data_IF_647220081388
#
_entry.id   IF_647220081388
#
_cell.length_a   1.000
_cell.length_b   1.000
_cell.length_c   1.000
_cell.angle_alpha   90.00
_cell.angle_beta   90.00
_cell.angle_gamma   90.00
#
_symmetry.space_group_name_H-M   'P 1'
#
loop_
_entity.id
_entity.type
_entity.pdbx_description
1 polymer ?
#
# COMPACT_ATOMS: atom_id res chain seq x y z
N UNK A 1 -0.67 -28.85 12.13
CA UNK A 1 0.63 -27.80 13.55
C UNK A 1 1.64 -28.20 12.50
N UNK A 2 1.74 -27.03 11.57
CA UNK A 2 3.49 -27.12 10.95
C UNK A 2 4.22 -26.98 11.63
N UNK A 3 4.87 -27.88 13.06
CA UNK A 3 5.52 -27.45 14.18
C UNK A 3 6.79 -26.58 13.59
N UNK A 4 7.41 -25.99 13.09
CA UNK A 4 8.28 -25.11 12.67
C UNK A 4 8.23 -23.72 12.05
N UNK A 5 7.07 -23.38 11.91
CA UNK A 5 6.36 -22.45 10.99
C UNK A 5 6.34 -21.27 12.36
N UNK A 6 7.13 -20.02 12.15
CA UNK A 6 7.26 -18.94 13.00
C UNK A 6 6.42 -17.62 12.64
N UNK A 7 6.36 -17.27 11.17
CA UNK A 7 5.30 -16.39 10.85
C UNK A 7 5.05 -16.55 9.58
N UNK A 8 3.75 -15.43 9.22
CA UNK A 8 3.78 -15.76 7.18
C UNK A 8 3.99 -14.14 6.92
N UNK A 9 4.60 -14.21 5.90
CA UNK A 9 4.89 -13.07 5.36
C UNK A 9 3.66 -12.96 4.64
N UNK A 10 3.40 -11.72 4.44
CA UNK A 10 2.32 -11.38 3.19
C UNK A 10 3.02 -9.93 2.63
N UNK A 11 2.95 -10.00 1.30
CA UNK A 11 3.37 -8.79 0.61
C UNK A 11 3.26 -8.86 -0.81
N UNK A 12 3.24 -7.62 -1.84
CA UNK A 12 3.37 -7.77 -3.22
C UNK A 12 2.28 -7.18 -3.42
N UNK A 13 0.91 -7.06 -2.66
CA UNK A 13 -0.13 -6.58 -2.69
C UNK A 13 -0.61 -5.81 -1.66
N UNK A 14 -1.42 -4.77 -1.09
CA UNK A 14 -2.00 -4.33 -0.20
C UNK A 14 -2.58 -5.51 0.88
N UNK A 15 -2.35 -5.77 2.35
CA UNK A 15 -3.07 -6.89 2.83
C UNK A 15 -4.12 -5.76 3.78
N UNK A 16 -4.98 -6.17 3.30
CA UNK A 16 -6.45 -5.34 4.21
C UNK A 16 -6.74 -5.65 5.86
N UNK A 17 -6.91 -4.36 6.59
CA UNK A 17 -6.83 -4.63 7.93
C UNK A 17 -8.04 -5.74 8.91
N UNK A 18 -9.00 -5.58 7.98
CA UNK A 18 -9.79 -6.62 8.84
C UNK A 18 -9.43 -7.95 8.39
N UNK A 19 -8.77 -8.41 6.92
CA UNK A 19 -8.28 -9.58 6.95
C UNK A 19 -7.22 -10.17 7.34
N UNK A 20 -6.24 -9.68 8.04
CA UNK A 20 -5.31 -9.31 9.09
C UNK A 20 -5.93 -9.89 10.21
N UNK A 21 -7.05 -9.09 10.93
CA UNK A 21 -7.81 -9.52 12.36
C UNK A 21 -8.37 -10.46 12.25
N UNK A 22 -9.34 -10.94 11.15
CA UNK A 22 -9.69 -12.42 10.81
C UNK A 22 -8.78 -13.38 10.63
N UNK A 23 -8.00 -13.44 9.87
CA UNK A 23 -6.81 -14.54 9.87
C UNK A 23 -5.96 -14.34 11.32
N UNK A 24 -5.88 -13.10 12.09
CA UNK A 24 -5.21 -13.91 13.56
C UNK A 24 -6.34 -14.28 14.58
N UNK A 25 -7.53 -13.35 14.31
CA UNK A 25 -8.83 -13.93 15.41
C UNK A 25 -9.05 -15.76 15.61
N UNK A 26 -9.10 -16.03 14.24
CA UNK A 26 -8.98 -17.16 13.69
C UNK A 26 -8.08 -18.68 13.94
N UNK A 27 -6.70 -17.74 14.46
CA UNK A 27 -5.76 -18.67 14.39
C UNK A 27 -5.44 -19.26 13.16
N UNK A 28 -5.71 -18.70 11.87
CA UNK A 28 -5.77 -19.45 10.68
C UNK A 28 -4.41 -20.23 10.50
N UNK A 29 -3.18 -19.79 10.93
CA UNK A 29 -1.76 -20.37 10.16
C UNK A 29 -0.80 -20.72 11.71
N UNK A 30 -1.67 -20.27 12.76
CA UNK A 30 -1.27 -20.78 14.29
C UNK A 30 0.12 -20.27 14.59
N UNK A 31 0.30 -18.84 13.75
CA UNK A 31 1.62 -18.18 13.96
C UNK A 31 1.23 -16.32 13.18
N UNK A 32 1.50 -15.34 14.09
CA UNK A 32 1.35 -14.27 13.44
C UNK A 32 1.68 -14.03 11.98
N UNK A 33 0.63 -13.02 11.36
CA UNK A 33 1.21 -12.95 9.76
C UNK A 33 1.39 -11.31 9.79
N UNK A 34 2.21 -10.82 9.24
CA UNK A 34 3.22 -9.89 8.87
C UNK A 34 3.26 -9.42 7.42
N UNK A 35 2.61 -8.15 7.27
CA UNK A 35 2.86 -7.61 5.85
C UNK A 35 3.85 -7.12 5.80
N UNK A 36 4.25 -6.80 4.59
CA UNK A 36 5.68 -6.96 4.25
C UNK A 36 5.34 -5.74 2.74
N UNK A 37 6.59 -4.52 2.64
CA UNK A 37 6.52 -3.93 1.41
C UNK A 37 8.19 -4.20 1.02
N UNK A 38 8.24 -3.89 -0.76
CA UNK A 38 9.45 -4.16 -1.20
C UNK A 38 9.11 -4.13 -2.78
N UNK A 39 9.63 -3.70 -3.56
CA UNK A 39 9.59 -3.61 -5.15
C UNK A 39 10.63 -4.80 -5.82
N UNK A 40 10.30 -5.17 -7.26
CA UNK A 40 11.87 -5.86 -7.83
C UNK A 40 12.58 -4.74 -7.65
N UNK A 41 12.54 -3.53 -7.84
CA UNK A 41 13.52 -2.47 -7.82
C UNK A 41 14.26 -1.89 -6.55
N UNK A 42 13.52 -2.77 -5.43
CA UNK A 42 14.22 -2.53 -4.14
C UNK A 42 14.52 -4.06 -3.58
N UNK A 43 15.27 -5.16 -4.47
CA UNK A 43 15.81 -6.36 -4.39
C UNK A 43 14.95 -7.35 -3.14
N UNK A 44 13.43 -7.03 -3.03
CA UNK A 44 12.54 -8.01 -2.62
C UNK A 44 12.12 -6.69 -1.11
N UNK A 45 11.63 -7.52 0.15
CA UNK A 45 11.71 -6.52 1.06
C UNK A 45 12.26 -5.43 1.77
N UNK A 46 11.52 -4.30 1.98
CA UNK A 46 12.59 -3.44 2.79
C UNK A 46 11.99 -2.91 3.83
N UNK A 47 10.67 -3.38 4.10
CA UNK A 47 10.28 -3.05 5.57
C UNK A 47 9.21 -4.51 5.70
N UNK A 48 8.87 -4.47 7.16
CA UNK A 48 8.30 -5.29 7.35
C UNK A 48 7.10 -4.56 8.77
N UNK A 49 5.63 -5.24 8.98
CA UNK A 49 5.39 -4.91 10.69
C UNK A 49 6.06 -5.78 11.54
N UNK A 50 6.01 -5.15 12.57
CA UNK A 50 7.08 -5.80 13.55
C UNK A 50 7.08 -7.39 13.71
N UNK A 51 8.52 -7.34 13.78
CA UNK A 51 8.52 -9.35 13.38
C UNK A 51 8.63 -9.86 15.25
N UNK A 52 8.85 -8.78 15.99
CA UNK A 52 9.26 -8.81 17.74
C UNK A 52 7.90 -8.30 18.22
N UNK A 53 7.04 -8.30 18.46
CA UNK A 53 6.12 -7.09 19.28
C UNK A 53 4.85 -7.48 18.86
N UNK A 54 4.43 -6.22 19.24
CA UNK A 54 2.47 -6.01 18.39
C UNK A 54 2.50 -6.14 17.18
N UNK A 55 1.78 -6.66 16.62
CA UNK A 55 1.34 -6.38 14.89
C UNK A 55 0.59 -4.76 14.94
N UNK A 56 1.08 -4.00 13.79
CA UNK A 56 0.62 -2.44 13.44
C UNK A 56 -0.23 -3.00 12.12
N UNK A 57 -1.51 -3.01 12.53
CA UNK A 57 -2.13 -3.36 10.94
C UNK A 57 -2.53 -1.96 10.18
N UNK A 58 -2.85 -1.99 9.32
CA UNK A 58 -2.49 -1.21 8.47
C UNK A 58 -1.06 -0.32 7.93
N UNK A 59 -0.23 -0.82 8.14
CA UNK A 59 1.45 -0.24 8.24
C UNK A 59 2.38 -1.21 7.78
N UNK A 60 2.78 -1.16 6.78
CA UNK A 60 3.89 -1.60 6.46
C UNK A 60 5.56 -1.80 6.88
N UNK A 61 5.38 -1.52 7.75
CA UNK A 61 6.61 -1.49 9.01
C UNK A 61 7.13 0.49 8.75
N UNK A 62 9.17 -0.22 9.46
CA UNK A 62 9.73 1.00 9.57
C UNK A 62 11.08 0.33 8.53
N UNK A 63 11.80 1.30 7.53
CA UNK A 63 12.64 0.49 6.93
C UNK A 63 13.57 -0.28 8.08
N UNK A 64 13.99 -1.49 7.15
CA UNK A 64 15.50 -2.19 7.63
C UNK A 64 16.60 -1.24 7.92
N UNK A 65 17.51 -1.97 8.54
CA UNK A 65 18.43 -0.88 8.89
C UNK A 65 19.39 -1.26 7.73
N UNK A 66 20.07 0.00 7.93
CA UNK A 66 20.68 0.89 6.72
C UNK A 66 19.77 0.95 5.42
N UNK A 67 18.70 1.04 5.14
CA UNK A 67 17.65 1.12 4.04
C UNK A 67 17.11 2.68 4.63
N UNK A 68 17.23 3.38 4.19
CA UNK A 68 16.43 5.28 4.17
C UNK A 68 15.18 4.97 3.25
N UNK A 69 14.37 5.50 4.02
CA UNK A 69 12.83 6.07 3.42
C UNK A 69 13.17 7.97 3.70
N UNK A 70 12.48 8.69 2.58
CA UNK A 70 11.84 9.73 2.42
C UNK A 70 10.22 9.87 1.84
N UNK A 71 9.82 10.60 1.80
CA UNK A 71 8.35 10.98 1.32
C UNK A 71 8.29 12.69 0.52
N UNK A 72 8.13 12.46 -0.80
CA UNK A 72 8.25 13.45 -1.68
C UNK A 72 6.91 13.95 -2.05
N UNK A 73 6.30 15.09 -1.98
CA UNK A 73 5.27 15.37 -2.48
C UNK A 73 4.84 15.59 -3.93
N UNK A 74 3.84 15.46 -4.76
CA UNK A 74 4.08 15.44 -6.10
C UNK A 74 4.51 16.53 -7.02
N UNK A 75 4.95 17.61 -6.40
CA UNK A 75 5.10 18.58 -6.11
C UNK A 75 7.38 18.72 -5.98
N UNK A 76 7.20 17.96 -6.31
CA UNK A 76 9.10 17.44 -5.83
C UNK A 76 9.53 18.04 -4.17
N UNK A 77 8.41 18.19 -3.11
CA UNK A 77 8.79 18.72 -2.10
C UNK A 77 9.28 17.29 -0.85
N UNK A 78 10.44 17.34 -0.27
CA UNK A 78 10.53 16.83 0.71
C UNK A 78 9.66 16.74 1.75
N UNK A 79 8.34 15.76 2.34
CA UNK A 79 7.41 15.85 3.74
C UNK A 79 8.27 15.86 4.90
N UNK A 80 8.31 16.63 5.62
CA UNK A 80 9.74 16.93 7.06
C UNK A 80 8.79 15.55 7.92
N UNK A 81 10.06 14.90 8.35
CA UNK A 81 9.48 13.97 9.89
C UNK A 81 8.34 14.17 10.47
N UNK A 82 8.18 15.37 10.77
CA UNK A 82 6.84 15.92 11.72
C UNK A 82 5.74 15.84 10.96
N UNK A 83 5.80 16.04 10.38
CA UNK A 83 4.72 16.18 9.08
C UNK A 83 4.25 14.53 9.07
N UNK A 84 2.69 14.41 9.94
CA UNK A 84 2.31 12.73 9.58
C UNK A 84 0.95 12.73 8.72
N UNK A 85 0.96 13.93 8.48
CA UNK A 85 -0.81 14.21 7.33
C UNK A 85 -0.23 13.93 6.23
N UNK A 86 0.83 14.72 5.66
CA UNK A 86 0.64 14.69 4.23
C UNK A 86 1.12 13.48 3.31
N UNK A 87 0.30 12.81 2.14
CA UNK A 87 0.97 11.61 1.90
C UNK A 87 2.02 12.50 0.66
N UNK A 88 3.14 11.56 0.16
CA UNK A 88 3.46 11.25 -1.42
C UNK A 88 4.29 10.63 -1.35
N UNK A 89 5.34 10.54 -2.85
CA UNK A 89 5.99 9.22 -2.86
C UNK A 89 7.03 8.74 -1.97
N UNK A 90 6.95 7.43 -1.82
CA UNK A 90 7.94 6.81 -0.84
C UNK A 90 8.96 6.62 -2.12
N UNK A 91 10.22 7.35 -1.03
CA UNK A 91 11.39 6.80 -2.26
C UNK A 91 12.56 5.82 -1.40
N UNK A 92 13.11 4.94 -1.99
CA UNK A 92 13.93 3.93 -0.89
C UNK A 92 15.51 4.69 -1.50
N UNK A 93 16.15 4.38 -0.48
CA UNK A 93 17.77 4.61 -0.71
C UNK A 93 18.51 3.91 -0.18
N UNK A 94 19.60 3.03 -1.04
CA UNK A 94 20.96 2.38 -0.43
C UNK A 94 20.36 1.13 0.89
N UNK A 95 21.06 -0.15 0.95
CA UNK A 95 21.61 -0.38 0.04
C UNK A 95 21.10 -1.56 -1.05
N UNK A 96 19.63 -1.70 -1.09
CA UNK A 96 19.11 -2.40 -1.35
C UNK A 96 17.93 -2.23 -2.81
N UNK A 97 18.54 -1.31 -3.39
CA UNK A 97 17.75 -0.61 -4.97
C UNK A 97 18.88 -1.45 -6.14
N UNK A 98 18.34 -1.54 -6.89
CA UNK A 98 18.68 -2.35 -8.43
C UNK A 98 19.48 -0.80 -8.70
N UNK A 99 20.62 -1.79 -10.07
CA UNK A 99 21.53 -0.57 -10.57
C UNK A 99 20.76 -0.13 -11.89
N UNK A 100 19.68 0.07 -12.24
CA UNK A 100 18.85 -0.04 -13.42
C UNK A 100 18.32 -0.80 -14.26
N UNK A 101 17.12 -0.70 -15.03
CA UNK A 101 16.47 -1.90 -15.88
C UNK A 101 17.75 -1.89 -17.11
N UNK A 102 17.47 -3.54 -17.26
CA UNK A 102 18.75 -3.93 -18.27
C UNK A 102 18.03 -3.88 -20.16
N UNK A 103 19.07 -3.08 -20.34
CA UNK A 103 18.54 -2.72 -21.91
C UNK A 103 17.91 -1.49 -22.20
N UNK A 104 17.34 -0.88 -20.65
CA UNK A 104 16.53 0.31 -20.74
C UNK A 104 17.31 1.21 -20.56
N UNK A 105 18.96 2.11 -20.48
CA UNK A 105 19.52 2.82 -19.66
C UNK A 105 18.58 4.39 -19.08
N UNK A 106 17.72 4.97 -20.16
CA UNK A 106 16.20 6.29 -19.99
C UNK A 106 15.52 5.81 -18.90
N UNK A 107 15.15 4.70 -18.92
CA UNK A 107 13.96 4.02 -17.90
C UNK A 107 14.88 4.20 -16.67
N UNK A 108 16.30 3.35 -16.76
CA UNK A 108 16.79 3.00 -15.71
C UNK A 108 17.25 4.59 -14.79
N UNK A 109 17.70 5.54 -16.03
CA UNK A 109 17.89 6.76 -15.01
C UNK A 109 16.62 7.60 -14.71
N UNK A 110 15.90 7.43 -15.55
CA UNK A 110 14.52 8.11 -14.86
C UNK A 110 13.54 7.06 -13.83
N UNK A 111 14.37 6.18 -13.13
CA UNK A 111 14.00 5.46 -12.07
C UNK A 111 14.23 6.11 -10.64
N UNK A 112 15.51 6.45 -10.97
CA UNK A 112 16.39 7.66 -9.65
C UNK A 112 15.49 8.98 -10.14
N UNK A 113 15.97 9.45 -8.57
CA UNK A 113 16.43 11.40 -8.69
C UNK A 113 17.69 11.21 -8.75
N UNK A 114 18.08 13.04 -8.85
CA UNK A 114 19.57 13.49 -9.21
C UNK A 114 20.08 13.01 -7.60
N UNK A 115 19.70 12.80 -6.25
CA UNK A 115 20.36 12.03 -5.80
C UNK A 115 20.56 10.63 -5.02
N UNK A 116 20.29 9.80 -6.23
CA UNK A 116 19.92 8.27 -6.42
C UNK A 116 19.07 7.75 -5.46
N UNK A 117 17.76 8.60 -5.43
CA UNK A 117 16.87 7.70 -4.33
C UNK A 117 16.23 7.29 -5.61
N UNK A 118 15.82 5.86 -5.49
CA UNK A 118 14.44 5.35 -6.25
C UNK A 118 12.91 5.79 -6.14
N UNK A 119 12.66 6.22 -7.23
CA UNK A 119 11.22 6.82 -7.23
C UNK A 119 10.49 5.18 -7.80
N UNK A 120 9.43 5.03 -6.32
CA UNK A 120 8.56 3.52 -6.31
C UNK A 120 7.22 3.59 -6.96
N UNK A 121 7.09 5.43 -7.34
CA UNK A 121 5.47 5.77 -7.21
C UNK A 121 4.66 4.91 -6.55
N UNK A 122 5.04 4.68 -5.63
CA UNK A 122 3.91 4.01 -4.34
C UNK A 122 3.90 5.59 -3.65
N UNK A 123 2.90 5.93 -3.17
CA UNK A 123 2.44 7.05 -1.98
C UNK A 123 2.44 6.45 -0.75
N UNK A 124 3.21 6.82 0.35
CA UNK A 124 3.16 6.74 1.67
C UNK A 124 2.68 7.88 2.23
N UNK A 125 2.59 7.51 3.63
CA UNK A 125 2.03 8.41 4.97
C UNK A 125 3.19 7.93 5.95
N UNK A 126 4.10 8.55 6.57
CA UNK A 126 4.69 7.83 7.90
C UNK A 126 4.16 8.93 9.36
N UNK A 127 3.69 7.91 10.56
CA UNK A 127 3.16 8.20 11.26
C UNK A 127 3.91 9.04 12.52
N UNK A 128 3.59 8.91 13.99
CA UNK A 128 4.52 9.92 14.57
C UNK A 128 5.44 8.81 15.56
N UNK A 129 5.55 7.35 14.83
CA UNK A 129 6.53 6.40 15.45
C UNK A 129 7.06 5.53 14.30
N UNK A 130 6.70 6.63 13.56
CA UNK A 130 7.84 6.49 12.48
C UNK A 130 7.50 5.19 11.36
N UNK A 131 6.17 4.40 10.94
CA UNK A 131 5.75 3.47 10.43
C UNK A 131 4.77 4.10 9.69
N UNK A 132 4.98 3.37 8.07
CA UNK A 132 4.65 4.20 7.28
C UNK A 132 3.28 3.05 6.57
N UNK A 133 2.60 4.02 5.89
CA UNK A 133 1.31 3.64 5.38
C UNK A 133 1.51 3.56 4.24
N UNK A 134 1.55 2.81 2.82
CA UNK A 134 0.82 2.95 1.01
C UNK A 134 -0.73 2.92 1.36
N UNK A 135 -0.93 4.23 1.26
CA UNK A 135 -1.77 5.12 0.61
C UNK A 135 -2.43 5.12 -0.84
N UNK A 136 -1.57 4.25 -1.64
CA UNK A 136 -1.96 4.37 -3.35
C UNK A 136 -1.10 3.85 -4.09
N UNK A 137 -0.99 4.45 -5.52
CA UNK A 137 0.23 5.09 -6.56
C UNK A 137 -0.45 6.15 -7.32
N UNK A 138 1.11 7.16 -7.23
CA UNK A 138 0.94 8.34 -8.06
C UNK A 138 0.18 8.14 -9.41
N UNK A 139 0.16 7.05 -9.98
CA UNK A 139 -0.68 6.95 -11.57
C UNK A 139 -2.04 6.78 -11.21
N UNK A 140 -2.62 6.44 -10.01
CA UNK A 140 -3.90 6.04 -9.64
C UNK A 140 -4.17 7.06 -9.02
N UNK A 141 -4.02 8.14 -8.45
CA UNK A 141 -4.59 9.20 -7.99
C UNK A 141 -5.74 9.69 -8.42
N UNK A 142 -6.71 10.24 -8.44
CA UNK A 142 -7.98 10.41 -9.36
C UNK A 142 -8.35 11.99 -8.21
N UNK A 143 -8.34 13.40 -9.66
CA UNK A 143 -8.92 14.27 -8.53
C UNK A 143 -10.15 14.84 -9.06
N UNK A 144 -10.80 15.06 -7.91
CA UNK A 144 -12.02 15.50 -7.65
C UNK A 144 -12.70 16.49 -6.69
N UNK A 145 -13.08 17.58 -7.69
CA UNK A 145 -13.21 19.08 -7.21
C UNK A 145 -11.98 19.88 -6.82
N UNK A 146 -11.18 19.38 -7.38
CA UNK A 146 -9.54 19.89 -6.84
C UNK A 146 -9.08 19.51 -5.40
N UNK A 147 -9.45 18.20 -4.89
CA UNK A 147 -8.84 17.35 -4.24
C UNK A 147 -8.33 15.83 -4.53
N UNK A 148 -7.18 15.69 -4.37
CA UNK A 148 -6.72 14.13 -4.48
C UNK A 148 -7.64 13.21 -3.40
N UNK A 149 -8.11 12.52 -4.34
CA UNK A 149 -8.69 11.02 -4.07
C UNK A 149 -8.01 9.67 -4.25
N UNK A 150 -7.43 9.39 -3.23
CA UNK A 150 -6.39 8.19 -3.23
C UNK A 150 -7.49 6.51 -3.05
N UNK A 151 -7.09 5.63 -4.04
CA UNK A 151 -7.91 4.46 -3.94
C UNK A 151 -7.67 3.94 -3.13
N UNK A 152 -6.75 3.42 -2.32
CA UNK A 152 -6.62 2.78 -1.05
C UNK A 152 -7.42 3.20 0.25
N UNK A 153 -7.61 4.32 0.17
CA UNK A 153 -8.58 5.38 1.10
C UNK A 153 -10.32 4.86 0.75
N UNK A 154 -10.39 4.67 -0.25
CA UNK A 154 -11.65 4.27 -0.21
C UNK A 154 -11.81 2.93 -0.78
N UNK A 155 -10.90 1.90 -1.00
CA UNK A 155 -10.68 0.24 -1.12
C UNK A 155 -10.78 0.19 0.60
N UNK A 156 -10.02 0.54 1.34
CA UNK A 156 -10.06 0.51 2.73
C UNK A 156 -11.44 0.49 3.82
N UNK A 157 -11.90 1.90 3.34
CA UNK A 157 -13.56 2.40 3.52
C UNK A 157 -14.04 1.42 3.38
N UNK A 158 -14.25 0.52 1.88
CA UNK A 158 -14.98 -0.32 1.36
C UNK A 158 -14.94 -1.72 1.94
N UNK A 159 -13.48 -2.08 2.32
CA UNK A 159 -13.42 -3.40 2.94
C UNK A 159 -14.21 -4.40 3.58
N UNK A 160 -15.12 -3.77 4.49
CA UNK A 160 -16.32 -4.11 5.10
C UNK A 160 -17.27 -5.11 4.84
N UNK A 161 -17.27 -6.72 4.93
CA UNK A 161 -18.35 -7.52 4.11
C UNK A 161 -19.67 -6.96 4.98
N UNK A 162 -20.82 -6.71 4.58
CA UNK A 162 -21.56 -7.72 4.46
C UNK A 162 -22.18 -8.02 2.63
N UNK A 163 -22.81 -9.23 2.31
CA UNK A 163 -24.05 -9.63 1.31
C UNK A 163 -24.35 -8.32 1.09
N UNK A 164 -23.82 -6.63 0.69
CA UNK A 164 -24.76 -5.27 0.86
C UNK A 164 -24.95 -5.37 -0.20
N UNK A 165 -26.85 -5.35 -0.40
CA UNK A 165 -27.19 -5.09 -1.86
C UNK A 165 -26.74 -3.53 -2.14
N UNK A 166 -26.93 -3.42 -3.62
CA UNK A 166 -26.92 -2.09 -3.92
C UNK A 166 -27.09 -0.71 -3.14
N UNK A 167 -28.36 -0.45 -3.05
CA UNK A 167 -29.02 0.49 -2.02
C UNK A 167 -28.09 0.75 -0.68
N UNK A 168 -28.02 -0.64 -0.24
CA UNK A 168 -27.26 -0.85 1.05
C UNK A 168 -25.89 -0.33 1.11
N UNK A 169 -25.50 -0.41 -0.15
CA UNK A 169 -23.99 -0.42 -0.13
C UNK A 169 -23.39 1.28 -0.63
N UNK A 170 -24.46 2.42 -1.36
CA UNK A 170 -24.44 3.48 -1.07
C UNK A 170 -24.81 4.10 0.16
N UNK A 171 -25.57 3.81 0.92
CA UNK A 171 -25.52 4.37 2.11
C UNK A 171 -24.40 3.81 3.45
N UNK A 172 -23.68 2.76 3.14
CA UNK A 172 -22.21 1.88 3.30
C UNK A 172 -21.50 3.70 3.63
N UNK A 173 -21.45 3.75 2.16
CA UNK A 173 -20.32 4.64 1.48
C UNK A 173 -20.28 5.76 1.91
N UNK A 174 -21.59 6.52 2.10
CA UNK A 174 -21.81 7.71 3.04
C UNK A 174 -21.80 8.12 4.34
N UNK A 175 -21.48 7.12 4.86
CA UNK A 175 -21.35 6.99 6.47
C UNK A 175 -20.01 6.71 6.67
N UNK A 176 -18.95 6.63 5.61
CA UNK A 176 -17.54 6.20 5.44
C UNK A 176 -16.81 7.06 5.13
N UNK A 177 -17.01 7.93 4.40
CA UNK A 177 -16.18 8.41 2.65
C UNK A 177 -16.90 10.03 2.91
N UNK A 178 -16.07 10.83 2.43
CA UNK A 178 -16.51 12.40 1.98
C UNK A 178 -17.50 12.13 1.14
N UNK A 179 -18.19 12.62 1.07
CA UNK A 179 -19.48 12.84 -0.09
C UNK A 179 -18.85 12.65 -1.97
N UNK A 180 -17.48 13.68 -2.23
CA UNK A 180 -16.44 13.67 -3.26
C UNK A 180 -15.45 12.38 -3.27
N UNK A 181 -15.19 11.90 -1.89
CA UNK A 181 -14.38 10.25 -2.29
C UNK A 181 -15.49 8.67 -2.55
N UNK A 182 -16.38 9.10 -2.17
CA UNK A 182 -17.60 8.55 -2.91
C UNK A 182 -17.40 7.64 -4.58
N UNK A 183 -17.60 6.02 -4.43
CA UNK A 183 -17.09 5.79 -6.02
C UNK A 183 -19.00 5.81 -6.48
N UNK A 184 -18.80 6.82 -8.10
CA UNK A 184 -20.17 6.90 -8.88
C UNK A 184 -20.13 6.41 -10.23
N UNK A 185 -20.49 5.65 -11.38
CA UNK A 185 -21.01 4.99 -10.23
C UNK A 185 -20.35 3.61 -10.19
N UNK A 186 -21.17 3.04 -9.35
CA UNK A 186 -20.84 1.81 -8.68
C UNK A 186 -21.55 0.09 -9.35
N UNK A 187 -20.72 -1.02 -9.91
CA UNK A 187 -20.87 -2.01 -10.17
C UNK A 187 -20.69 -3.06 -9.11
N UNK A 188 -21.58 -3.89 -9.28
CA UNK A 188 -21.33 -5.14 -8.73
C UNK A 188 -20.95 -6.50 -9.18
N UNK A 189 -20.18 -7.05 -8.93
CA UNK A 189 -19.59 -7.95 -10.03
C UNK A 189 -19.18 -9.05 -9.25
N UNK A 190 -19.98 -10.68 -9.75
CA UNK A 190 -19.41 -12.07 -8.94
C UNK A 190 -17.81 -12.23 -8.61
N UNK A 191 -17.13 -11.77 -9.51
CA UNK A 191 -15.74 -11.77 -9.22
C UNK A 191 -14.76 -10.61 -9.93
N UNK A 192 -13.76 -10.35 -9.46
CA UNK A 192 -12.58 -9.33 -10.52
C UNK A 192 -11.72 -10.36 -11.15
N UNK A 193 -11.58 -9.56 -12.07
CA UNK A 193 -10.27 -10.34 -13.29
C UNK A 193 -9.30 -10.35 -11.97
N UNK A 194 -8.49 -11.32 -12.22
CA UNK A 194 -6.68 -11.53 -11.39
C UNK A 194 -5.69 -12.57 -12.56
N UNK A 195 -4.92 -11.49 -12.19
CA UNK A 195 -3.55 -12.30 -13.18
C UNK A 195 -2.83 -13.03 -12.15
N UNK A 196 -2.32 -14.29 -13.00
CA UNK A 196 -1.35 -15.43 -12.09
C UNK A 196 -1.02 -15.39 -10.93
N UNK A 197 -0.82 -14.20 -10.23
CA UNK A 197 -0.20 -14.10 -9.04
C UNK A 197 -1.46 -13.60 -7.86
N UNK A 198 -2.64 -13.45 -8.17
CA UNK A 198 -4.12 -13.52 -7.77
C UNK A 198 -4.24 -12.02 -7.11
N UNK A 199 -3.38 -10.79 -7.96
CA UNK A 199 -3.69 -9.46 -8.05
C UNK A 199 -4.73 -9.13 -8.84
N UNK A 200 -5.67 -8.16 -8.84
CA UNK A 200 -6.77 -7.51 -9.26
C UNK A 200 -6.04 -6.68 -10.78
N UNK A 201 -6.70 -7.04 -11.62
CA UNK A 201 -6.09 -6.32 -13.06
C UNK A 201 -6.92 -5.34 -13.66
N UNK A 202 -6.05 -4.05 -13.15
CA UNK A 202 -7.27 -2.97 -13.21
C UNK A 202 -7.31 -2.24 -14.17
N UNK A 203 -6.80 -2.56 -15.46
CA UNK A 203 -6.76 -1.80 -16.76
C UNK A 203 -8.13 -3.10 -17.24
N UNK A 204 -8.28 -3.99 -16.70
CA UNK A 204 -9.79 -4.40 -17.65
C UNK A 204 -11.19 -4.14 -16.98
N UNK A 205 -11.15 -3.19 -15.69
CA UNK A 205 -11.87 -2.70 -15.05
C UNK A 205 -12.26 -1.15 -15.78
N UNK A 206 -11.64 -0.49 -16.70
CA UNK A 206 -11.58 0.69 -17.13
C UNK A 206 -12.63 1.01 -18.50
#
# INVERSE_FOLDING_TARGET
>A
MIGALRYVLSGGAPLAVETLREAEAEAAFGVPVREAYGLSESCGPVCFNPMDGPSRPGTVGRPLEGVEFRIVTPEGVEVPERDTETPGELRIHRPVVMSGYLGLPEAGAAAFDDDGWLRTGDLARRDEEGYYRIVGRLKDINIRNGYNVYPREVEDALYVHPDVAEAEFSAFVRERLLSYKGPQPVTLMDSLPKNGTGKIVKDLLR
#
